data_IF_584755289914
#
_entry.id   IF_584755289914
#
_cell.length_a   1.000
_cell.length_b   1.000
_cell.length_c   1.000
_cell.angle_alpha   90.00
_cell.angle_beta   90.00
_cell.angle_gamma   90.00
#
_symmetry.space_group_name_H-M   'P 1'
#
loop_
_entity.id
_entity.type
_entity.pdbx_description
1 polymer ?
#
# COMPACT_ATOMS: atom_id res chain seq x y z
N UNK A 1 -43.64 -45.37 49.58
CA UNK A 1 -44.44 -45.36 50.72
C UNK A 1 -43.83 -43.72 50.60
N UNK A 2 -44.84 -43.03 50.29
CA UNK A 2 -45.46 -41.86 50.92
C UNK A 2 -44.62 -40.01 50.58
N UNK A 3 -44.77 -39.11 50.53
CA UNK A 3 -46.01 -38.30 50.78
C UNK A 3 -45.63 -37.11 49.43
N UNK A 4 -46.03 -36.86 48.90
CA UNK A 4 -46.67 -35.73 48.50
C UNK A 4 -46.67 -34.26 49.83
N UNK A 5 -46.57 -33.48 48.86
CA UNK A 5 -47.17 -31.74 49.12
C UNK A 5 -46.73 -30.89 48.26
N UNK A 6 -48.26 -30.44 47.62
CA UNK A 6 -48.43 -29.59 46.59
C UNK A 6 -48.34 -27.94 47.48
N UNK A 7 -47.94 -26.84 46.97
CA UNK A 7 -48.13 -25.73 47.09
C UNK A 7 -47.88 -24.96 45.83
N UNK A 8 -49.57 -23.91 45.40
CA UNK A 8 -49.59 -23.08 44.53
C UNK A 8 -49.00 -21.95 45.34
N UNK A 9 -48.80 -21.21 43.71
CA UNK A 9 -48.59 -19.53 44.17
C UNK A 9 -47.93 -18.47 43.25
N UNK A 10 -48.55 -17.79 42.53
CA UNK A 10 -48.91 -16.82 42.43
C UNK A 10 -47.85 -16.42 40.96
N UNK A 11 -48.41 -15.96 39.60
CA UNK A 11 -48.18 -14.95 38.84
C UNK A 11 -47.55 -13.93 39.01
N UNK A 12 -46.44 -13.61 38.18
CA UNK A 12 -46.48 -11.89 37.90
C UNK A 12 -46.01 -12.10 36.32
N UNK A 13 -46.34 -11.32 35.61
CA UNK A 13 -46.07 -11.14 34.28
C UNK A 13 -45.05 -9.67 34.38
N UNK A 14 -44.57 -9.88 32.69
CA UNK A 14 -43.48 -9.52 32.37
C UNK A 14 -42.62 -8.19 32.32
N UNK A 15 -41.61 -8.15 32.82
CA UNK A 15 -40.91 -6.37 32.34
C UNK A 15 -39.81 -6.55 31.77
N UNK A 16 -39.39 -5.98 30.73
CA UNK A 16 -38.39 -5.04 29.82
C UNK A 16 -37.28 -6.20 29.11
N UNK A 17 -37.60 -6.53 28.31
CA UNK A 17 -36.56 -7.04 26.86
C UNK A 17 -35.47 -5.34 27.08
N UNK A 18 -34.75 -5.70 28.23
CA UNK A 18 -33.58 -4.79 27.52
C UNK A 18 -32.68 -5.15 26.28
N UNK A 19 -32.70 -4.33 25.13
CA UNK A 19 -32.45 -4.32 23.93
C UNK A 19 -30.62 -4.16 24.57
N UNK A 20 -30.01 -5.18 24.23
CA UNK A 20 -28.33 -4.74 24.40
C UNK A 20 -27.88 -3.82 23.36
N UNK A 21 -27.51 -2.89 23.71
CA UNK A 21 -26.65 -1.98 23.16
C UNK A 21 -25.22 -2.61 22.58
N UNK A 22 -25.46 -2.58 21.31
CA UNK A 22 -23.88 -2.24 20.71
C UNK A 22 -23.32 -1.59 21.00
N UNK A 23 -21.93 -2.10 21.03
CA UNK A 23 -20.46 -1.53 21.77
C UNK A 23 -20.85 0.07 20.52
N UNK A 24 -20.72 0.91 20.85
CA UNK A 24 -20.40 1.94 20.38
C UNK A 24 -19.07 2.00 19.88
N UNK A 25 -18.72 1.94 18.39
CA UNK A 25 -17.17 2.08 18.32
C UNK A 25 -16.50 3.65 18.29
N UNK A 26 -15.82 3.53 19.04
CA UNK A 26 -15.33 4.72 19.27
C UNK A 26 -15.02 5.53 17.99
N UNK A 27 -16.02 7.08 17.63
CA UNK A 27 -15.62 7.63 16.94
C UNK A 27 -14.36 8.59 16.89
N UNK A 28 -13.17 7.58 16.17
CA UNK A 28 -11.70 8.44 15.94
C UNK A 28 -12.08 9.53 15.07
N UNK A 29 -11.95 10.63 15.65
CA UNK A 29 -11.59 12.11 14.55
C UNK A 29 -10.56 11.91 14.04
N UNK A 30 -11.10 11.42 12.81
CA UNK A 30 -10.10 11.01 11.34
C UNK A 30 -9.72 12.69 10.85
N UNK A 31 -8.60 13.32 11.68
CA UNK A 31 -8.10 14.12 10.96
C UNK A 31 -7.89 14.04 9.43
N UNK A 32 -9.01 13.88 8.53
CA UNK A 32 -8.92 13.76 6.90
C UNK A 32 -8.09 14.97 6.75
N UNK A 33 -7.14 15.30 6.00
CA UNK A 33 -6.73 16.41 5.52
C UNK A 33 -7.64 16.99 4.27
N UNK A 34 -7.94 18.21 5.33
CA UNK A 34 -8.79 19.01 4.46
C UNK A 34 -8.35 19.81 2.91
N UNK A 35 -7.99 19.40 1.87
CA UNK A 35 -8.25 19.93 0.70
C UNK A 35 -7.69 21.14 0.45
N UNK A 36 -6.41 21.38 1.12
CA UNK A 36 -4.87 21.89 0.56
C UNK A 36 -3.98 21.22 0.03
N UNK A 37 -3.63 21.47 -0.78
CA UNK A 37 -2.35 21.13 -1.69
C UNK A 37 -1.10 20.44 -1.12
N UNK A 38 -0.33 19.54 -0.47
CA UNK A 38 0.65 19.38 0.43
C UNK A 38 -0.05 19.58 1.59
N UNK A 39 -1.09 19.24 2.25
CA UNK A 39 -1.17 19.30 3.46
C UNK A 39 -0.75 17.84 4.20
N UNK A 40 -0.35 17.40 5.54
CA UNK A 40 0.31 16.65 5.92
C UNK A 40 -0.77 16.25 7.07
N UNK A 41 -0.54 15.14 7.43
CA UNK A 41 -1.76 14.54 8.34
C UNK A 41 -0.93 13.31 9.33
N UNK A 42 -0.87 12.91 10.34
CA UNK A 42 -0.81 11.86 10.86
C UNK A 42 -1.49 10.50 10.70
N UNK A 43 -1.28 9.32 9.31
CA UNK A 43 -2.70 8.84 9.78
C UNK A 43 -2.42 7.11 10.60
N UNK A 44 -1.49 7.17 11.30
CA UNK A 44 -1.05 5.98 12.58
C UNK A 44 0.22 6.82 13.19
N UNK A 45 0.08 6.33 14.79
CA UNK A 45 0.80 7.28 15.37
C UNK A 45 2.24 6.91 15.04
N UNK A 46 2.50 8.27 14.80
CA UNK A 46 4.17 8.56 14.10
C UNK A 46 4.35 8.29 13.02
N UNK A 47 3.31 8.35 11.81
CA UNK A 47 3.49 7.70 10.58
C UNK A 47 2.33 8.71 9.85
N UNK A 48 2.90 9.73 9.44
CA UNK A 48 2.94 10.86 8.37
C UNK A 48 2.71 10.53 6.88
N UNK A 49 1.05 10.90 6.06
CA UNK A 49 0.68 11.40 4.87
C UNK A 49 0.91 12.33 4.33
N UNK A 50 1.12 12.36 3.25
CA UNK A 50 1.15 13.97 2.53
C UNK A 50 0.31 13.82 1.34
N UNK A 51 -0.97 14.43 1.29
CA UNK A 51 -1.79 14.58 0.52
C UNK A 51 -1.13 15.63 -0.59
N UNK A 52 -1.66 15.39 -2.02
CA UNK A 52 -1.05 16.63 -2.85
C UNK A 52 -2.31 16.54 -4.07
N UNK A 53 -3.17 17.36 -3.96
CA UNK A 53 -4.17 17.18 -5.10
C UNK A 53 -3.73 18.24 -6.58
N UNK A 54 -4.75 17.56 -7.07
CA UNK A 54 -4.68 18.41 -8.57
C UNK A 54 -5.26 19.88 -8.37
N UNK A 55 -5.18 20.60 -9.17
CA UNK A 55 -5.95 22.28 -9.26
C UNK A 55 -7.48 21.87 -9.63
N UNK A 56 -7.79 20.92 -10.61
CA UNK A 56 -8.91 20.13 -11.01
C UNK A 56 -9.03 18.98 -10.28
N UNK A 57 -9.96 18.29 -9.32
CA UNK A 57 -10.35 17.61 -8.97
C UNK A 57 -11.50 16.93 -10.23
N UNK A 58 -11.26 15.35 -10.33
CA UNK A 58 -12.15 15.16 -11.12
C UNK A 58 -12.49 13.41 -10.82
N UNK A 59 -13.97 13.35 -11.30
CA UNK A 59 -14.98 11.99 -10.78
C UNK A 59 -13.41 10.52 -11.10
N UNK A 60 -13.23 9.74 -11.09
CA UNK A 60 -12.79 8.02 -11.08
C UNK A 60 -10.75 9.27 -11.62
N UNK A 61 -10.38 10.23 -10.94
CA UNK A 61 -9.21 10.69 -11.08
C UNK A 61 -8.51 9.50 -10.65
N UNK A 62 -6.87 9.26 -10.90
CA UNK A 62 -6.48 8.35 -10.11
C UNK A 62 -5.71 8.50 -9.03
N UNK A 63 -5.44 8.08 -7.93
CA UNK A 63 -5.18 7.96 -6.81
C UNK A 63 -3.70 7.48 -6.34
N UNK A 64 -2.74 8.32 -6.24
CA UNK A 64 -1.38 7.23 -6.62
C UNK A 64 -0.69 7.51 -5.18
N UNK A 65 -0.96 6.40 -4.51
CA UNK A 65 0.02 6.53 -3.28
C UNK A 65 1.31 6.12 -3.10
N UNK A 66 2.32 7.19 -2.77
CA UNK A 66 3.77 7.30 -3.34
C UNK A 66 4.34 6.52 -1.79
N UNK A 67 4.70 5.64 -1.76
CA UNK A 67 6.29 4.15 -1.05
C UNK A 67 7.30 4.53 -1.07
N UNK A 68 7.66 5.59 -0.17
CA UNK A 68 9.63 5.81 0.06
C UNK A 68 10.41 4.77 0.35
N UNK A 69 11.92 4.84 -0.60
CA UNK A 69 12.68 4.00 -0.44
C UNK A 69 13.52 4.33 0.95
N UNK A 70 14.57 3.50 1.32
CA UNK A 70 15.48 3.71 2.29
C UNK A 70 15.79 2.32 3.06
N UNK A 71 15.97 1.07 2.28
CA UNK A 71 16.56 0.09 2.88
C UNK A 71 16.19 -0.83 3.91
N UNK A 72 14.62 -0.35 3.94
CA UNK A 72 13.82 -0.83 5.40
C UNK A 72 14.67 0.00 6.53
N UNK A 73 15.47 0.65 6.67
CA UNK A 73 15.89 1.45 7.78
C UNK A 73 15.76 2.63 7.59
N UNK A 74 14.73 3.11 7.17
CA UNK A 74 14.17 4.69 6.99
C UNK A 74 13.55 4.43 6.25
N UNK A 75 12.36 5.86 6.05
CA UNK A 75 11.32 5.77 5.11
C UNK A 75 10.98 7.34 5.01
N UNK A 76 11.96 8.29 4.02
CA UNK A 76 12.02 9.77 4.04
C UNK A 76 11.36 9.80 2.80
N UNK A 77 10.32 10.40 3.10
CA UNK A 77 9.04 10.76 1.64
C UNK A 77 9.36 12.08 1.09
N UNK A 78 10.81 12.82 1.91
CA UNK A 78 10.58 13.67 1.27
C UNK A 78 11.45 14.04 -0.29
N UNK A 79 11.86 13.28 -0.44
CA UNK A 79 12.67 12.94 -2.13
C UNK A 79 11.42 12.26 -3.42
N UNK A 80 10.66 12.01 -2.74
CA UNK A 80 9.27 11.98 -3.77
C UNK A 80 8.49 13.40 -3.69
N UNK A 81 8.54 14.27 -3.01
CA UNK A 81 7.67 14.91 -2.93
C UNK A 81 7.57 15.90 -4.26
N UNK A 82 8.71 16.40 -5.18
CA UNK A 82 8.41 16.52 -6.71
C UNK A 82 7.85 15.83 -7.30
N UNK A 83 8.17 14.57 -7.82
CA UNK A 83 7.19 13.36 -8.11
C UNK A 83 5.88 13.47 -7.58
N UNK A 84 4.96 13.72 -6.31
CA UNK A 84 4.12 13.74 -6.07
C UNK A 84 3.29 15.06 -6.87
N UNK A 85 3.82 16.20 -6.51
CA UNK A 85 3.53 17.36 -7.41
C UNK A 85 3.56 17.14 -8.74
N UNK A 86 4.18 16.79 -9.17
CA UNK A 86 4.19 16.10 -11.07
C UNK A 86 3.51 15.57 -11.38
N UNK A 87 3.11 14.57 -10.39
CA UNK A 87 1.91 13.50 -10.96
C UNK A 87 0.75 14.59 -10.85
N UNK A 88 0.39 15.02 -9.34
CA UNK A 88 -0.96 16.00 -9.20
C UNK A 88 -1.17 17.21 -10.31
N UNK A 89 0.15 17.29 -10.88
CA UNK A 89 -0.34 18.47 -12.16
C UNK A 89 -0.45 18.27 -13.39
N UNK A 90 -0.81 16.64 -13.21
CA UNK A 90 -1.29 15.36 -14.28
C UNK A 90 -2.33 15.05 -14.18
N UNK A 91 -3.27 14.98 -13.07
CA UNK A 91 -4.37 15.24 -12.47
C UNK A 91 -4.51 13.63 -11.41
N UNK A 92 -3.82 13.39 -11.29
CA UNK A 92 -3.59 12.16 -10.17
C UNK A 92 -3.59 13.08 -8.66
N UNK A 93 -4.48 12.58 -7.85
CA UNK A 93 -4.40 13.01 -6.19
C UNK A 93 -3.47 11.78 -5.53
N UNK A 94 -2.77 12.63 -4.89
CA UNK A 94 -1.35 12.07 -4.85
C UNK A 94 -1.17 11.68 -3.05
N UNK A 95 -1.00 10.32 -2.71
CA UNK A 95 -0.88 10.73 -0.81
C UNK A 95 0.96 10.02 -0.74
N UNK A 96 1.43 10.63 -0.20
CA UNK A 96 3.28 9.81 0.11
C UNK A 96 2.95 9.52 1.48
N UNK A 97 3.57 8.24 1.41
CA UNK A 97 3.28 7.41 2.80
C UNK A 97 4.67 7.74 3.71
N UNK A 98 4.50 7.58 5.42
CA UNK A 98 5.83 6.98 5.93
C UNK A 98 5.12 5.40 6.24
N UNK A 99 6.11 4.39 6.90
CA UNK A 99 5.89 3.97 7.68
C UNK A 99 7.05 3.06 8.79
N UNK A 100 6.61 2.65 9.27
CA UNK A 100 8.18 2.17 10.29
C UNK A 100 8.97 1.34 9.54
N UNK A 101 9.97 1.38 10.23
CA UNK A 101 11.34 0.60 9.87
C UNK A 101 12.26 0.29 10.78
N UNK A 102 13.33 -0.28 10.47
CA UNK A 102 13.99 -1.01 11.43
C UNK A 102 14.59 0.24 12.45
N UNK A 103 14.63 1.40 12.27
CA UNK A 103 15.27 2.28 12.88
C UNK A 103 14.22 2.82 14.00
N UNK A 104 13.10 2.03 14.05
CA UNK A 104 11.61 2.09 14.72
C UNK A 104 12.04 1.07 15.75
N UNK A 105 12.88 -0.03 15.19
CA UNK A 105 12.99 -1.46 15.71
C UNK A 105 11.16 -2.53 15.26
N UNK A 106 11.09 -2.11 14.17
CA UNK A 106 9.86 -2.65 13.19
C UNK A 106 10.35 -3.48 12.16
N UNK A 107 10.03 -4.43 12.21
CA UNK A 107 10.16 -5.85 11.51
C UNK A 107 8.96 -6.20 10.51
N UNK A 108 9.73 -6.77 9.80
CA UNK A 108 8.68 -8.06 9.18
C UNK A 108 7.38 -8.54 9.99
N UNK A 109 5.98 -8.28 10.09
CA UNK A 109 5.07 -7.48 8.50
C UNK A 109 5.04 -6.61 8.90
N UNK A 110 5.49 -5.64 9.86
CA UNK A 110 5.20 -4.25 10.50
C UNK A 110 5.39 -3.17 9.50
N UNK A 111 6.41 -3.13 8.67
CA UNK A 111 6.29 -2.17 7.58
C UNK A 111 5.46 -2.16 6.49
N UNK A 112 4.84 -3.36 6.35
CA UNK A 112 4.08 -3.77 4.52
C UNK A 112 2.51 -3.28 5.91
N UNK A 113 2.31 -3.76 7.32
CA UNK A 113 1.01 -3.69 7.38
C UNK A 113 0.87 -1.71 7.70
N UNK A 114 1.76 -1.13 7.90
CA UNK A 114 1.87 0.23 7.69
C UNK A 114 1.54 0.53 6.32
N UNK A 115 2.10 0.32 5.08
CA UNK A 115 2.06 0.56 4.15
C UNK A 115 0.52 0.36 3.33
N UNK A 116 0.19 -1.12 3.87
CA UNK A 116 -1.57 -1.52 3.82
C UNK A 116 -2.37 -0.28 4.33
N UNK A 117 -2.47 -0.11 5.92
CA UNK A 117 -3.22 0.57 6.17
C UNK A 117 -3.05 2.01 5.57
N UNK A 118 -2.01 2.60 5.30
CA UNK A 118 -1.57 3.66 4.38
C UNK A 118 -2.05 3.48 3.17
N UNK A 119 -2.36 2.85 2.50
CA UNK A 119 -3.59 2.80 1.07
C UNK A 119 -4.94 2.83 1.66
N UNK A 120 -5.36 2.39 2.81
CA UNK A 120 -6.69 2.56 3.52
C UNK A 120 -7.08 3.81 3.87
N UNK A 121 -6.09 4.32 4.40
CA UNK A 121 -6.18 5.97 5.02
C UNK A 121 -6.19 7.15 3.49
N UNK A 122 -5.06 6.59 2.46
CA UNK A 122 -5.31 7.90 1.23
C UNK A 122 -6.78 7.44 0.45
N UNK A 123 -7.48 6.54 0.51
CA UNK A 123 -8.71 6.37 -0.38
C UNK A 123 -9.79 6.73 0.77
N UNK A 124 -9.95 6.93 2.11
CA UNK A 124 -10.68 7.26 2.60
C UNK A 124 -10.28 9.31 2.84
N UNK A 125 -8.94 9.43 3.06
CA UNK A 125 -8.42 10.79 2.80
C UNK A 125 -9.12 11.66 1.31
N UNK A 126 -9.01 11.04 0.13
CA UNK A 126 -9.86 11.52 -0.62
C UNK A 126 -11.17 11.48 -1.29
N UNK A 127 -11.76 10.50 -0.34
CA UNK A 127 -13.16 10.29 -0.32
C UNK A 127 -13.71 11.65 0.40
N UNK A 128 -13.06 11.79 1.34
CA UNK A 128 -13.44 13.34 2.30
C UNK A 128 -13.06 14.35 1.59
N UNK A 129 -12.75 14.80 0.59
CA UNK A 129 -12.45 15.55 -0.59
C UNK A 129 -13.75 15.39 -1.71
N UNK A 130 -14.75 14.40 -1.34
CA UNK A 130 -15.67 14.25 -2.16
C UNK A 130 -15.61 13.41 -3.85
N UNK A 131 -13.98 12.68 -3.64
CA UNK A 131 -13.70 12.10 -5.02
C UNK A 131 -13.96 10.49 -4.56
N UNK A 132 -15.26 10.22 -5.71
CA UNK A 132 -15.29 8.87 -5.60
C UNK A 132 -14.76 7.75 -6.82
N UNK A 133 -14.71 6.94 -6.31
CA UNK A 133 -14.10 5.48 -8.03
C UNK A 133 -12.80 5.47 -8.54
N UNK A 134 -12.09 6.18 -7.78
CA UNK A 134 -10.53 6.55 -8.38
C UNK A 134 -9.98 5.05 -7.90
N UNK A 135 -9.14 4.68 -8.60
CA UNK A 135 -8.51 3.90 -9.02
C UNK A 135 -7.33 4.05 -8.20
N UNK A 136 -6.80 2.83 -7.68
CA UNK A 136 -5.83 3.01 -5.98
C UNK A 136 -4.69 2.72 -7.35
N UNK A 137 -3.50 3.38 -7.36
CA UNK A 137 -1.96 2.89 -7.99
C UNK A 137 -1.16 3.01 -6.89
N UNK A 138 -0.34 1.40 -6.45
CA UNK A 138 0.70 2.12 -5.17
C UNK A 138 2.10 2.51 -5.98
N UNK A 139 2.69 3.12 -5.77
CA UNK A 139 3.78 3.64 -6.61
C UNK A 139 5.03 3.52 -5.59
N UNK A 140 5.94 2.47 -5.64
CA UNK A 140 7.33 2.08 -4.46
C UNK A 140 8.77 2.08 -5.26
N UNK A 141 9.49 2.91 -4.12
CA UNK A 141 11.45 3.39 -4.66
C UNK A 141 11.55 2.30 -4.19
N UNK A 142 12.25 1.61 -4.47
CA UNK A 142 13.47 0.61 -3.77
C UNK A 142 12.84 -0.80 -3.13
N UNK A 143 13.42 -0.02 -1.33
CA UNK A 143 12.47 -0.66 -0.27
C UNK A 143 11.28 -0.86 -0.42
N UNK A 144 10.60 0.08 -1.07
CA UNK A 144 9.22 0.79 -1.43
C UNK A 144 8.53 0.38 -2.03
N UNK A 145 9.31 -0.26 -3.23
CA UNK A 145 8.81 -1.08 -4.21
C UNK A 145 8.50 -2.30 -4.16
N UNK A 146 9.15 -2.87 -3.05
CA UNK A 146 9.32 -4.52 -2.60
C UNK A 146 8.03 -4.52 -1.65
N UNK A 147 7.88 -2.98 -0.65
CA UNK A 147 6.69 -3.22 0.34
C UNK A 147 5.12 -3.18 -0.26
N UNK A 148 5.38 -2.19 -1.92
CA UNK A 148 4.42 -2.00 -2.68
C UNK A 148 4.00 -3.42 -3.51
N UNK A 149 4.90 -3.92 -3.84
CA UNK A 149 4.42 -5.36 -4.75
C UNK A 149 3.82 -6.14 -3.80
N UNK A 150 4.49 -6.57 -2.37
CA UNK A 150 3.61 -7.51 -1.19
C UNK A 150 2.18 -6.74 -1.74
N UNK A 151 2.02 -5.80 -1.01
CA UNK A 151 0.41 -4.78 -0.49
C UNK A 151 -0.15 -5.18 -2.28
N UNK A 152 0.17 -4.86 -3.03
CA UNK A 152 -0.67 -5.35 -4.48
C UNK A 152 -0.91 -6.74 -5.09
N UNK A 153 -0.24 -7.77 -4.57
CA UNK A 153 -0.20 -9.11 -4.90
C UNK A 153 -1.39 -9.78 -4.26
N UNK A 154 -0.91 -9.25 -2.98
CA UNK A 154 -1.63 -9.81 -1.30
C UNK A 154 -2.33 -9.01 -0.59
N UNK A 155 -3.11 -8.20 -0.96
CA UNK A 155 -3.59 -6.73 -0.38
C UNK A 155 -4.34 -7.22 1.12
N UNK A 156 -5.03 -8.10 1.37
CA UNK A 156 -5.76 -8.96 2.49
C UNK A 156 -4.95 -9.81 3.04
N UNK A 157 -3.63 -10.04 2.66
CA UNK A 157 -2.61 -10.65 3.67
C UNK A 157 -1.41 -9.95 4.82
N UNK A 158 -1.95 -9.10 4.83
CA UNK A 158 -1.44 -7.33 5.25
C UNK A 158 -1.76 -6.62 6.16
N UNK A 159 -3.15 -7.14 5.97
CA UNK A 159 -4.43 -6.25 7.25
C UNK A 159 -3.64 -6.31 8.51
N UNK A 160 -4.19 -4.84 9.12
CA UNK A 160 -3.60 -5.11 10.46
C UNK A 160 -5.28 -4.57 11.32
N UNK A 161 -5.45 -5.39 11.93
CA UNK A 161 -7.23 -5.56 12.62
C UNK A 161 -7.11 -3.89 13.79
N UNK A 162 -5.74 -3.58 13.72
CA UNK A 162 -5.95 -2.12 14.28
C UNK A 162 -5.73 -0.91 13.70
N UNK A 163 -5.50 -1.25 12.37
CA UNK A 163 -5.82 0.01 11.45
C UNK A 163 -7.27 0.74 11.45
N UNK A 164 -7.01 1.65 11.58
CA UNK A 164 -8.61 2.15 11.61
C UNK A 164 -9.70 2.67 10.19
N UNK A 165 -8.82 2.21 9.46
CA UNK A 165 -9.62 3.13 7.60
C UNK A 165 -9.52 1.24 7.33
N UNK A 166 -11.12 1.65 6.45
CA UNK A 166 -11.17 0.33 5.61
C UNK A 166 -10.12 0.01 4.76
N UNK A 167 -9.87 -1.35 4.25
CA UNK A 167 -9.43 -2.21 3.79
C UNK A 167 -9.15 -1.40 2.04
N UNK A 168 -8.63 -1.21 1.88
CA UNK A 168 -8.22 -0.33 0.65
C UNK A 168 -7.19 -1.70 -0.39
N UNK A 169 -7.72 -2.42 -1.76
CA UNK A 169 -6.46 -2.70 -2.43
C UNK A 169 -6.28 -2.11 -4.03
N UNK A 170 -5.11 -2.02 -4.07
CA UNK A 170 -4.38 -1.30 -5.09
C UNK A 170 -5.10 -2.13 -6.81
N UNK A 171 -5.38 -1.59 -7.58
CA UNK A 171 -5.71 -1.40 -8.77
C UNK A 171 -4.68 -1.63 -9.86
N UNK A 172 -3.46 -1.11 -9.62
CA UNK A 172 -2.02 -1.38 -10.00
C UNK A 172 -0.94 -1.05 -9.33
N UNK A 173 -0.17 -1.18 -9.53
CA UNK A 173 1.40 -1.85 -9.34
C UNK A 173 2.39 -0.79 -9.89
N UNK A 174 3.06 0.21 -9.34
CA UNK A 174 4.33 0.67 -10.18
C UNK A 174 5.69 0.74 -9.08
N UNK A 175 6.57 0.12 -9.61
CA UNK A 175 7.74 -0.32 -9.00
C UNK A 175 8.99 0.38 -9.66
N UNK A 176 10.03 0.91 -8.94
CA UNK A 176 10.73 2.06 -9.05
C UNK A 176 12.04 1.12 -9.01
N UNK A 177 12.70 0.44 -8.99
CA UNK A 177 14.30 0.02 -9.10
C UNK A 177 14.04 -0.97 -7.16
N UNK A 178 12.91 -1.86 -7.66
CA UNK A 178 12.79 -2.41 -6.22
C UNK A 178 13.40 -3.81 -6.14
N UNK A 179 14.09 -4.14 -5.20
CA UNK A 179 14.39 -5.67 -4.74
C UNK A 179 13.52 -6.48 -4.44
N UNK A 180 13.01 -7.56 -5.67
CA UNK A 180 12.02 -7.65 -5.14
C UNK A 180 12.67 -9.83 -4.50
N UNK A 181 13.35 -10.22 -5.47
CA UNK A 181 14.30 -11.09 -4.99
C UNK A 181 14.66 -10.93 -3.22
N UNK A 182 14.56 -10.94 -2.25
CA UNK A 182 14.54 -10.95 -0.63
C UNK A 182 16.11 -12.31 -0.40
N UNK A 183 15.96 -12.96 -1.44
CA UNK A 183 17.26 -14.03 -1.23
C UNK A 183 18.33 -13.42 -1.39
N UNK A 184 18.31 -12.31 -3.00
CA UNK A 184 19.84 -11.84 -3.04
C UNK A 184 20.23 -10.48 -2.34
N UNK A 185 18.91 -10.00 -1.43
CA UNK A 185 19.81 -8.66 -1.12
C UNK A 185 20.69 -8.22 0.01
N UNK A 186 21.04 -10.16 0.67
CA UNK A 186 22.36 -9.74 1.49
C UNK A 186 21.54 -9.15 2.60
N UNK A 187 22.88 -8.66 3.65
CA UNK A 187 22.62 -7.93 4.48
C UNK A 187 22.11 -6.84 4.78
N UNK A 188 21.15 -6.21 3.78
CA UNK A 188 20.14 -5.85 4.40
C UNK A 188 18.72 -6.38 4.33
N UNK A 189 18.80 -7.79 4.17
CA UNK A 189 17.56 -8.45 4.97
C UNK A 189 17.20 -8.44 6.11
N UNK A 190 18.59 -7.88 7.16
CA UNK A 190 18.18 -7.58 8.72
C UNK A 190 17.18 -6.34 9.01
N UNK A 191 17.32 -5.48 7.77
CA UNK A 191 16.67 -4.37 8.14
C UNK A 191 15.13 -4.53 8.00
N UNK A 192 14.62 -5.53 6.72
CA UNK A 192 13.09 -6.38 7.07
C UNK A 192 12.86 -6.96 7.86
N UNK A 193 13.58 -7.89 8.14
CA UNK A 193 13.18 -9.27 9.52
C UNK A 193 13.84 -9.37 10.53
N UNK A 194 14.88 -8.37 10.85
CA UNK A 194 15.28 -8.49 11.80
C UNK A 194 16.78 -8.77 12.01
N UNK A 195 17.57 -8.33 13.47
CA UNK A 195 19.09 -8.85 13.84
C UNK A 195 18.79 -10.94 13.27
N UNK A 196 18.19 -11.35 13.93
CA UNK A 196 17.55 -12.52 13.81
C UNK A 196 17.51 -13.06 12.62
N UNK A 197 17.70 -14.56 12.04
CA UNK A 197 17.35 -14.77 11.39
C UNK A 197 15.46 -15.45 11.44
N UNK A 198 14.81 -14.80 10.47
CA UNK A 198 13.72 -15.61 10.27
C UNK A 198 13.06 -17.00 10.29
N UNK A 199 12.38 -17.49 10.88
CA UNK A 199 11.87 -18.73 10.51
C UNK A 199 11.57 -18.95 8.54
N UNK A 200 11.81 -20.18 8.15
CA UNK A 200 11.53 -20.25 6.42
C UNK A 200 9.83 -19.71 6.32
N UNK A 201 8.70 -19.73 7.14
CA UNK A 201 7.56 -19.19 6.58
C UNK A 201 7.64 -17.65 6.30
N UNK A 202 8.20 -16.95 7.66
CA UNK A 202 7.92 -15.25 7.37
C UNK A 202 9.08 -15.11 6.28
N UNK A 203 10.13 -15.64 6.45
CA UNK A 203 10.79 -15.41 5.05
C UNK A 203 10.31 -15.52 3.31
N UNK A 204 9.19 -16.64 3.26
CA UNK A 204 8.71 -16.76 2.37
C UNK A 204 7.34 -15.66 2.15
N UNK A 205 6.61 -15.25 3.31
CA UNK A 205 5.37 -14.43 3.47
C UNK A 205 6.17 -12.57 2.85
N UNK A 206 7.44 -12.88 3.24
CA UNK A 206 8.21 -11.80 2.51
C UNK A 206 8.65 -11.58 1.16
N UNK A 207 8.41 -12.42 0.69
CA UNK A 207 9.12 -12.85 -1.03
C UNK A 207 8.07 -12.28 -1.68
N UNK A 208 7.85 -11.26 -2.49
CA UNK A 208 6.65 -11.15 -3.46
C UNK A 208 7.06 -11.86 -5.02
N UNK A 209 8.14 -12.33 -4.94
CA UNK A 209 8.54 -13.51 -6.14
C UNK A 209 7.46 -14.64 -6.13
N UNK A 210 7.31 -15.34 -4.93
CA UNK A 210 6.10 -16.35 -4.87
C UNK A 210 4.69 -16.01 -4.52
N UNK A 211 4.57 -14.73 -4.89
CA UNK A 211 3.04 -14.24 -5.14
C UNK A 211 2.88 -14.21 -6.39
N UNK A 212 3.48 -14.26 -7.75
CA UNK A 212 3.37 -13.64 -8.92
C UNK A 212 2.21 -14.20 -9.46
N UNK A 213 1.54 -15.59 -9.01
CA UNK A 213 0.15 -15.85 -9.46
C UNK A 213 -1.37 -15.66 -8.65
N UNK A 214 -0.92 -14.30 -7.83
CA UNK A 214 -2.01 -13.39 -7.11
C UNK A 214 -2.27 -12.50 -7.84
N UNK A 215 -3.34 -11.99 -7.98
CA UNK A 215 -4.32 -11.15 -8.98
C UNK A 215 -3.94 -10.79 -10.32
N UNK A 216 -3.71 -12.20 -11.34
CA UNK A 216 -2.95 -11.54 -12.68
C UNK A 216 -3.61 -10.88 -12.86
N UNK A 217 -4.76 -10.35 -12.76
CA UNK A 217 -5.58 -9.13 -13.65
C UNK A 217 -4.93 -7.66 -13.72
N UNK A 218 -3.57 -7.84 -12.40
CA UNK A 218 -3.49 -6.30 -11.56
C UNK A 218 -2.43 -5.79 -12.49
N UNK A 219 -2.30 -4.77 -13.04
CA UNK A 219 -1.61 -3.95 -14.14
C UNK A 219 -0.16 -3.92 -13.69
N UNK A 220 0.68 -4.19 -13.89
CA UNK A 220 2.24 -4.02 -13.52
C UNK A 220 3.25 -2.89 -14.25
N UNK A 221 3.81 -2.11 -13.88
CA UNK A 221 4.39 -1.45 -14.40
C UNK A 221 6.02 -1.38 -13.87
N UNK A 222 7.19 -2.08 -14.60
CA UNK A 222 8.49 -1.42 -13.42
C UNK A 222 9.22 -0.76 -14.54
N UNK A 223 9.60 0.26 -13.40
CA UNK A 223 10.68 0.80 -14.56
C UNK A 223 11.93 0.71 -13.45
N UNK A 224 13.42 0.52 -14.32
CA UNK A 224 14.81 0.46 -13.62
C UNK A 224 15.54 1.08 -14.63
N UNK A 225 16.73 1.74 -13.44
CA UNK A 225 17.53 2.72 -14.38
C UNK A 225 18.96 2.20 -14.90
N UNK A 226 18.95 2.22 -16.02
CA UNK A 226 20.29 1.37 -16.47
C UNK A 226 21.84 1.41 -16.13
N UNK A 227 21.70 2.62 -15.23
CA UNK A 227 22.79 3.05 -14.47
C UNK A 227 22.80 2.54 -12.97
N UNK A 228 21.74 1.91 -12.53
CA UNK A 228 21.56 1.90 -11.00
C UNK A 228 22.72 0.83 -10.70
N UNK A 229 23.67 1.32 -9.62
CA UNK A 229 24.17 0.87 -8.96
C UNK A 229 24.67 0.17 -7.22
N UNK A 230 22.59 -0.16 -6.90
CA UNK A 230 22.38 0.05 -5.44
C UNK A 230 21.72 -1.49 -5.97
N UNK A 231 21.01 -1.41 -6.36
CA UNK A 231 19.76 -2.61 -7.06
C UNK A 231 20.34 -3.01 -8.42
N UNK A 232 20.70 -4.52 -8.70
CA UNK A 232 20.94 -5.03 -9.60
C UNK A 232 19.44 -5.20 -10.70
N UNK A 233 19.52 -5.00 -12.18
CA UNK A 233 18.57 -4.76 -13.00
C UNK A 233 17.99 -5.92 -13.02
N UNK A 234 18.38 -6.71 -12.91
CA UNK A 234 18.19 -8.31 -12.52
C UNK A 234 17.06 -8.76 -11.80
N UNK A 235 16.97 -8.08 -10.52
CA UNK A 235 16.03 -7.96 -9.81
C UNK A 235 14.61 -7.75 -10.45
N UNK A 236 14.65 -6.55 -11.18
CA UNK A 236 13.66 -6.21 -12.43
C UNK A 236 13.33 -7.24 -13.11
N UNK A 237 14.38 -7.64 -13.66
CA UNK A 237 13.94 -9.04 -14.45
C UNK A 237 13.29 -10.06 -14.39
N UNK A 238 14.09 -10.99 -13.12
CA UNK A 238 13.21 -12.00 -12.75
C UNK A 238 12.09 -11.47 -11.94
N UNK A 239 11.84 -10.48 -11.24
CA UNK A 239 10.29 -10.37 -11.20
C UNK A 239 9.18 -10.16 -12.25
N UNK A 240 9.74 -9.47 -13.04
CA UNK A 240 8.94 -9.32 -14.50
C UNK A 240 8.56 -10.66 -15.14
N UNK A 241 9.78 -11.86 -15.12
CA UNK A 241 9.73 -13.06 -15.69
C UNK A 241 8.30 -13.53 -14.87
N UNK A 242 8.66 -13.70 -13.41
CA UNK A 242 7.80 -14.05 -12.75
C UNK A 242 5.92 -14.02 -12.45
N UNK A 243 5.93 -12.64 -12.73
CA UNK A 243 4.50 -11.77 -12.48
C UNK A 243 4.26 -12.40 -14.09
N UNK A 244 4.86 -12.47 -14.82
CA UNK A 244 4.60 -13.42 -16.44
C UNK A 244 3.81 -14.52 -16.32
N UNK A 245 4.95 -14.96 -15.75
CA UNK A 245 4.45 -16.47 -15.98
C UNK A 245 3.41 -16.60 -14.75
N UNK A 246 2.90 -15.92 -13.84
CA UNK A 246 1.94 -15.82 -13.32
C UNK A 246 0.28 -15.29 -14.00
N UNK A 247 0.90 -14.86 -14.89
CA UNK A 247 -0.92 -14.15 -16.05
C UNK A 247 -0.49 -12.71 -15.90
N UNK A 248 0.35 -11.96 -15.49
CA UNK A 248 0.13 -10.45 -15.05
C UNK A 248 0.55 -10.07 -16.58
N UNK A 249 0.06 -8.80 -16.80
CA UNK A 249 0.30 -8.02 -18.27
C UNK A 249 1.36 -7.05 -17.12
N UNK A 250 2.93 -6.89 -17.44
CA UNK A 250 4.19 -6.33 -17.62
C UNK A 250 4.59 -5.37 -18.26
N UNK A 251 4.44 -4.38 -17.92
CA UNK A 251 5.42 -2.95 -18.59
C UNK A 251 6.71 -2.76 -17.71
N UNK A 252 7.68 -2.85 -18.96
CA UNK A 252 8.94 -2.61 -18.63
C UNK A 252 9.76 -1.28 -18.79
N UNK A 253 10.50 -0.43 -18.24
CA UNK A 253 11.36 0.86 -18.91
C UNK A 253 12.45 0.66 -18.27
N UNK A 254 13.36 0.55 -19.27
CA UNK A 254 14.82 0.96 -18.69
C UNK A 254 15.19 2.28 -19.37
N UNK A 255 15.43 3.51 -18.20
CA UNK A 255 15.73 4.48 -18.87
C UNK A 255 17.29 4.58 -18.76
N UNK A 256 17.68 4.89 -20.32
CA UNK A 256 19.17 5.02 -20.07
C UNK A 256 19.89 6.09 -19.17
N UNK A 257 21.02 5.68 -18.65
CA UNK A 257 22.12 6.56 -17.85
C UNK A 257 21.11 6.88 -16.38
N UNK A 258 20.00 6.19 -16.08
CA UNK A 258 19.23 7.02 -15.06
C UNK A 258 19.84 5.53 -13.73
N UNK A 259 20.42 6.44 -12.21
CA UNK A 259 20.44 5.88 -11.91
C UNK A 259 19.66 5.36 -10.75
N UNK A 260 20.09 4.54 -9.44
CA UNK A 260 19.03 4.20 -8.49
C UNK A 260 18.09 5.85 -7.68
N UNK A 261 19.09 6.74 -7.40
CA UNK A 261 18.76 7.91 -7.06
C UNK A 261 17.48 8.89 -7.66
N UNK A 262 18.16 8.64 -8.79
CA UNK A 262 17.02 9.40 -10.22
C UNK A 262 16.21 9.14 -10.82
N UNK A 263 15.85 7.13 -10.68
CA UNK A 263 14.40 7.05 -11.26
C UNK A 263 13.33 7.32 -10.47
N UNK A 264 13.20 7.95 -9.15
CA UNK A 264 12.06 8.60 -8.70
C UNK A 264 11.52 9.42 -9.19
N UNK A 265 13.03 10.41 -9.72
CA UNK A 265 12.91 11.95 -9.94
C UNK A 265 11.66 12.59 -10.74
N UNK A 266 11.17 13.35 -10.84
CA UNK A 266 10.17 13.83 -11.14
C UNK A 266 10.30 13.68 -12.79
N UNK A 267 11.39 14.42 -13.50
CA UNK A 267 11.82 14.45 -14.45
C UNK A 267 12.09 12.94 -15.48
N UNK A 268 12.26 11.79 -14.89
CA UNK A 268 12.34 10.45 -15.17
C UNK A 268 10.78 9.35 -15.23
N UNK A 269 10.39 9.48 -13.46
CA UNK A 269 9.23 8.39 -13.13
C UNK A 269 7.64 9.42 -13.51
N UNK A 270 7.40 10.67 -13.83
CA UNK A 270 6.24 11.16 -14.05
C UNK A 270 6.03 10.81 -15.10
N UNK A 271 6.64 11.39 -16.21
CA UNK A 271 5.96 11.29 -17.64
C UNK A 271 6.04 9.70 -17.81
N UNK A 272 6.59 8.81 -17.38
CA UNK A 272 6.52 7.44 -17.38
C UNK A 272 5.16 6.58 -16.88
N UNK A 273 4.96 7.06 -15.28
CA UNK A 273 4.02 6.65 -14.89
C UNK A 273 2.54 7.32 -15.37
N UNK A 274 2.48 8.50 -15.77
CA UNK A 274 1.83 9.44 -16.23
C UNK A 274 0.69 8.55 -17.56
N UNK A 275 1.45 8.61 -18.70
CA UNK A 275 1.63 7.65 -19.85
C UNK A 275 0.89 6.55 -19.80
N UNK A 276 1.62 5.52 -18.83
CA UNK A 276 0.96 4.17 -18.79
C UNK A 276 -0.43 4.47 -18.17
N UNK A 277 -0.54 5.10 -16.81
CA UNK A 277 -1.58 5.00 -16.01
C UNK A 277 -2.75 5.43 -17.54
N UNK A 278 -2.68 6.47 -18.61
CA UNK A 278 -3.30 7.00 -19.46
C UNK A 278 -3.61 5.28 -20.86
N UNK A 279 -2.81 4.79 -20.72
CA UNK A 279 -2.53 3.95 -21.64
C UNK A 279 -3.20 2.61 -20.98
N UNK A 280 -3.35 2.28 -19.94
CA UNK A 280 -3.99 1.29 -18.93
C UNK A 280 -5.86 1.71 -18.84
N UNK A 281 -6.47 2.72 -18.62
CA UNK A 281 -7.03 3.74 -18.23
C UNK A 281 -8.16 3.42 -19.92
N UNK A 282 -7.15 4.01 -20.89
CA UNK A 282 -8.08 3.91 -22.02
C UNK A 282 -8.77 1.75 -22.84
N UNK A 283 -7.28 1.06 -22.21
CA UNK A 283 -7.89 0.00 -22.56
C UNK A 283 -9.40 -0.75 -21.86
N UNK A 284 -9.99 0.26 -21.19
CA UNK A 284 -10.87 -0.68 -20.14
C UNK A 284 -10.62 -1.49 -19.09
N UNK A 285 -11.80 -2.36 -18.52
CA UNK A 285 -10.87 -3.37 -17.75
C UNK A 285 -10.89 -4.87 -18.95
N UNK A 286 -10.23 -5.90 -18.67
CA UNK A 286 -10.33 -6.60 -19.43
C UNK A 286 -11.46 -7.67 -19.65
N UNK A 287 -12.30 -8.03 -20.97
CA UNK A 287 -13.48 -8.57 -21.19
C UNK A 287 -13.32 -9.81 -20.85
N UNK A 288 -14.41 -10.21 -19.44
CA UNK A 288 -14.28 -11.41 -19.25
C UNK A 288 -15.72 -12.33 -19.52
#
# INVERSE_FOLDING_TARGET
>A
MLLVASTVGACASPGDTGAAASPSRPSHSTNAPTGTPGSTAEFLPGLDATLVLPTEAAVGMPLVVLVPGGGWASANPSGLAPLAHDLASRGAAVVTLTYRTAADRAFFPLPVQDVTCGVGYAAEALHAEGVEGSPVVIVGHSAGAHLAALVALAPDAFTDPTCPYAAAAPTALVGLAGPYDITGIGPAAKNLFGPDQPDPTTWLDGDPLILNDRRPDLPVLLVHGTADTVVPVSFTDDFAAALRRGGHDVTIVYPDGVTHNTVYSAEVAAPIIADWLAAITAAGPPDH
#
